data_IF_986145348371
#
_entry.id   IF_986145348371
#
_cell.length_a   1.000
_cell.length_b   1.000
_cell.length_c   1.000
_cell.angle_alpha   90.00
_cell.angle_beta   90.00
_cell.angle_gamma   90.00
#
_symmetry.space_group_name_H-M   'P 1'
#
loop_
_entity.id
_entity.type
_entity.pdbx_description
1 polymer ?
#
# COMPACT_ATOMS: atom_id res chain seq x y z
N UNK A 1 74.48 32.28 -10.60
CA UNK A 1 74.73 33.36 -10.96
C UNK A 1 72.73 33.35 -11.16
N UNK A 2 71.79 34.58 -10.72
CA UNK A 2 71.06 34.94 -11.37
C UNK A 2 70.53 34.37 -12.87
N UNK A 3 69.01 34.03 -13.31
CA UNK A 3 68.23 34.96 -13.40
C UNK A 3 66.50 34.14 -13.09
N UNK A 4 65.57 34.35 -12.26
CA UNK A 4 64.08 34.11 -12.41
C UNK A 4 63.34 34.92 -13.41
N UNK A 5 62.38 33.82 -14.23
CA UNK A 5 61.52 34.68 -15.07
C UNK A 5 60.04 33.74 -14.64
N UNK A 6 58.71 34.65 -13.75
CA UNK A 6 57.79 33.91 -13.55
C UNK A 6 57.10 33.70 -14.99
N UNK A 7 55.90 32.37 -14.51
CA UNK A 7 54.60 32.94 -15.02
C UNK A 7 53.84 32.35 -13.79
N UNK A 8 52.60 33.31 -13.69
CA UNK A 8 51.56 33.47 -13.28
C UNK A 8 51.12 32.87 -13.94
N UNK A 9 50.27 31.73 -13.94
CA UNK A 9 49.31 30.86 -13.95
C UNK A 9 48.11 30.65 -13.02
N UNK A 10 47.06 31.97 -13.67
CA UNK A 10 45.26 32.17 -13.13
C UNK A 10 44.52 31.19 -12.56
N UNK A 11 45.00 31.16 -10.98
CA UNK A 11 43.36 30.60 -10.49
C UNK A 11 42.22 30.50 -11.61
N UNK A 12 41.41 29.43 -11.98
CA UNK A 12 40.34 29.66 -12.27
C UNK A 12 39.37 28.83 -11.29
N UNK A 13 38.82 29.63 -10.52
CA UNK A 13 37.89 29.05 -9.42
C UNK A 13 36.28 28.97 -10.07
N UNK A 14 36.10 27.93 -11.36
CA UNK A 14 34.81 27.55 -11.62
C UNK A 14 33.70 27.07 -10.42
N UNK A 15 33.55 27.63 -9.34
CA UNK A 15 32.06 27.34 -8.73
C UNK A 15 30.94 26.42 -9.13
N UNK A 16 31.05 25.35 -9.86
CA UNK A 16 30.26 25.07 -10.21
C UNK A 16 29.67 24.11 -9.05
N UNK A 17 27.97 25.03 -8.56
CA UNK A 17 27.36 23.92 -8.46
C UNK A 17 26.95 23.25 -8.65
N UNK A 18 27.50 21.73 -8.87
CA UNK A 18 26.49 20.73 -8.91
C UNK A 18 25.15 20.39 -8.56
N UNK A 19 24.30 20.79 -8.13
CA UNK A 19 23.13 20.24 -8.53
C UNK A 19 22.72 18.68 -8.48
N UNK A 20 23.24 17.85 -7.53
CA UNK A 20 23.00 16.79 -7.10
C UNK A 20 21.88 16.76 -7.49
N UNK A 21 21.45 16.40 -9.04
CA UNK A 21 20.18 16.14 -9.50
C UNK A 21 19.36 14.75 -8.39
N UNK A 22 18.49 15.02 -7.53
CA UNK A 22 18.00 13.92 -7.03
C UNK A 22 17.26 13.13 -7.57
N UNK A 23 17.38 12.24 -7.28
CA UNK A 23 16.59 11.03 -8.40
C UNK A 23 15.16 10.97 -7.99
N UNK A 24 14.22 11.45 -9.19
CA UNK A 24 12.84 11.72 -8.71
C UNK A 24 12.28 10.58 -7.90
N UNK A 25 11.69 11.29 -6.43
CA UNK A 25 11.16 9.84 -5.57
C UNK A 25 10.12 9.32 -6.73
N UNK A 26 10.35 7.90 -6.62
CA UNK A 26 9.10 6.89 -7.35
C UNK A 26 7.84 7.61 -6.77
N UNK A 27 6.56 7.76 -7.69
CA UNK A 27 5.25 7.96 -7.36
C UNK A 27 4.38 6.79 -6.72
N UNK A 28 4.36 7.17 -5.60
CA UNK A 28 3.18 5.63 -5.69
C UNK A 28 2.01 5.92 -6.08
N UNK A 29 1.80 4.56 -6.78
CA UNK A 29 0.30 4.33 -7.56
C UNK A 29 -0.13 3.13 -7.07
N UNK A 30 -1.70 3.46 -7.31
CA UNK A 30 -2.35 2.04 -6.92
C UNK A 30 -1.90 0.87 -7.85
N UNK A 31 -1.82 -0.24 -7.74
CA UNK A 31 -1.75 -1.49 -8.33
C UNK A 31 -2.65 -2.38 -8.19
N UNK A 32 -3.48 -2.37 -7.56
CA UNK A 32 -4.90 -3.06 -7.01
C UNK A 32 -5.77 -2.10 -6.65
N UNK A 33 -7.45 -2.11 -7.30
CA UNK A 33 -8.35 -1.96 -6.48
C UNK A 33 -9.24 -3.18 -6.15
N UNK A 34 -9.75 -2.98 -5.24
CA UNK A 34 -10.63 -3.82 -4.84
C UNK A 34 -11.78 -2.78 -4.23
N UNK A 35 -13.04 -3.16 -4.49
CA UNK A 35 -14.33 -2.57 -4.77
C UNK A 35 -15.71 -3.59 -4.15
N UNK A 36 -16.14 -2.62 -2.98
CA UNK A 36 -17.58 -3.02 -2.76
C UNK A 36 -18.32 -1.90 -3.53
N UNK A 37 -18.98 -2.67 -4.21
CA UNK A 37 -20.09 -1.62 -5.17
C UNK A 37 -21.12 -1.53 -4.23
N UNK A 38 -21.47 -0.20 -3.31
CA UNK A 38 -22.61 -0.18 -2.45
C UNK A 38 -23.71 -0.27 -2.92
N UNK A 39 -24.75 -1.25 -1.95
CA UNK A 39 -26.30 -1.43 -2.64
C UNK A 39 -26.46 -0.52 -0.97
N UNK A 40 -26.88 -1.30 -0.10
CA UNK A 40 -27.34 -0.48 1.20
C UNK A 40 -26.24 -0.10 2.18
N UNK A 41 -24.97 0.09 1.29
CA UNK A 41 -23.91 0.92 2.21
C UNK A 41 -23.14 1.62 1.48
N UNK A 42 -22.68 3.05 1.59
CA UNK A 42 -21.62 4.12 0.61
C UNK A 42 -20.81 2.75 -0.04
N UNK A 43 -20.21 3.12 -1.18
CA UNK A 43 -19.14 2.35 -2.19
C UNK A 43 -17.82 2.55 -1.12
N UNK A 44 -16.84 0.93 -0.91
CA UNK A 44 -15.92 1.25 -0.69
C UNK A 44 -14.75 0.43 -1.13
N UNK A 45 -13.76 1.37 -0.98
CA UNK A 45 -12.81 0.50 -1.53
C UNK A 45 -11.13 0.16 -0.76
N UNK A 46 -10.76 -0.73 -1.21
CA UNK A 46 -9.17 -1.17 -0.52
C UNK A 46 -7.99 -0.84 -2.10
N UNK A 47 -7.27 0.21 -1.48
CA UNK A 47 -6.60 0.50 -2.71
C UNK A 47 -4.86 -0.01 -2.30
N UNK A 48 -4.25 -0.99 -2.76
CA UNK A 48 -3.11 -1.41 -2.94
C UNK A 48 -2.11 -0.70 -3.57
N UNK A 49 -1.55 0.01 -3.10
CA UNK A 49 0.00 0.87 -3.55
C UNK A 49 1.39 -0.12 -3.77
N UNK A 50 1.63 0.55 -4.49
CA UNK A 50 3.13 0.28 -5.48
C UNK A 50 4.29 0.20 -3.79
N UNK A 51 4.12 0.79 -3.13
CA UNK A 51 5.17 0.72 -1.94
C UNK A 51 4.78 -0.15 -0.74
N UNK A 52 3.60 -0.89 -0.82
CA UNK A 52 2.85 -1.88 -0.14
C UNK A 52 2.05 -0.83 1.31
N UNK A 53 1.72 0.49 0.79
CA UNK A 53 0.99 0.99 1.40
C UNK A 53 -0.91 0.77 0.97
N UNK A 54 -1.86 0.34 1.98
CA UNK A 54 -2.88 0.29 1.89
C UNK A 54 -3.78 0.83 2.20
N UNK A 55 -4.48 1.86 1.62
CA UNK A 55 -5.67 2.75 1.52
C UNK A 55 -7.18 2.29 1.87
N UNK A 56 -7.84 2.69 2.74
CA UNK A 56 -9.44 2.21 2.50
C UNK A 56 -9.69 3.80 2.01
N UNK A 57 -10.98 3.84 1.28
CA UNK A 57 -11.81 4.83 0.96
C UNK A 57 -13.06 4.83 1.02
N UNK A 58 -13.84 5.38 1.37
CA UNK A 58 -15.52 5.16 2.23
C UNK A 58 -15.43 4.93 3.32
N UNK A 59 -16.91 3.54 3.59
CA UNK A 59 -16.76 2.85 5.08
C UNK A 59 -15.96 2.61 5.50
N UNK A 60 -14.69 2.26 5.39
CA UNK A 60 -13.44 1.75 5.69
C UNK A 60 -12.55 2.35 6.39
N UNK A 61 -12.34 3.76 6.12
CA UNK A 61 -11.26 5.19 6.32
C UNK A 61 -10.41 4.78 7.92
N UNK A 62 -11.21 4.45 9.05
CA UNK A 62 -10.79 4.84 9.76
C UNK A 62 -10.07 3.26 10.19
N UNK A 63 -9.99 2.15 9.31
CA UNK A 63 -8.52 1.70 9.23
C UNK A 63 -7.16 1.60 8.94
N UNK A 64 -7.41 3.23 8.42
CA UNK A 64 -5.73 3.69 7.45
C UNK A 64 -5.07 4.32 8.88
N UNK A 65 -3.82 4.25 8.79
CA UNK A 65 -3.06 3.58 7.21
C UNK A 65 -3.05 2.45 7.59
N UNK A 66 -3.14 1.70 6.65
CA UNK A 66 -3.08 0.04 6.11
C UNK A 66 -1.62 -0.16 5.59
N UNK A 67 -1.40 -1.65 5.75
CA UNK A 67 0.07 -2.22 4.56
C UNK A 67 -0.89 -2.98 4.09
N UNK A 68 -0.67 -3.18 3.10
CA UNK A 68 -0.19 -5.23 2.53
C UNK A 68 1.02 -5.29 1.98
N UNK A 69 0.67 -7.09 2.09
CA UNK A 69 1.88 -7.47 1.12
C UNK A 69 1.80 -8.67 0.30
N UNK A 70 2.27 -9.29 -0.44
CA UNK A 70 1.82 -11.04 -1.12
C UNK A 70 3.34 -11.50 -0.96
N UNK A 71 3.11 -12.84 -0.76
CA UNK A 71 3.63 -13.68 -1.13
C UNK A 71 3.23 -14.78 -1.65
N UNK A 72 3.57 -14.95 -2.81
CA UNK A 72 2.63 -16.10 -3.63
C UNK A 72 1.55 -15.53 -4.15
N UNK A 73 0.32 -16.35 -3.60
CA UNK A 73 -1.27 -16.08 -3.85
C UNK A 73 -1.62 -15.49 -2.56
N UNK A 74 -0.80 -15.35 -1.34
CA UNK A 74 -1.45 -15.10 0.37
C UNK A 74 -1.22 -13.36 0.06
N UNK A 75 -2.21 -12.68 0.00
CA UNK A 75 -2.46 -11.16 0.35
C UNK A 75 -2.63 -11.20 1.77
N UNK A 76 -1.64 -10.69 2.67
CA UNK A 76 -2.02 -10.40 4.12
C UNK A 76 -2.45 -8.18 3.91
N UNK A 77 -2.88 -8.58 4.64
CA UNK A 77 -3.71 -6.75 4.65
C UNK A 77 -3.25 -6.73 6.50
N UNK A 78 -2.42 -5.55 7.11
CA UNK A 78 -2.14 -4.84 8.06
C UNK A 78 -3.11 -3.97 8.16
N UNK A 79 -3.99 -4.48 9.12
CA UNK A 79 -4.73 -3.05 9.49
C UNK A 79 -4.22 -1.78 10.58
N UNK A 80 -4.43 -0.60 9.90
CA UNK A 80 -3.80 0.18 11.06
C UNK A 80 -5.06 1.16 11.51
N UNK A 81 -4.50 2.13 12.00
CA UNK A 81 -6.02 2.61 12.80
C UNK A 81 -5.98 2.29 14.20
N UNK A 82 -7.65 2.98 15.09
CA UNK A 82 -7.51 2.35 16.25
C UNK A 82 -9.01 1.31 16.25
N UNK A 83 -9.80 1.51 15.25
CA UNK A 83 -10.73 0.42 14.84
C UNK A 83 -10.56 -0.86 16.03
N UNK A 84 -11.48 -1.62 16.52
CA UNK A 84 -11.16 -2.55 17.37
C UNK A 84 -11.07 -3.93 15.98
N UNK A 85 -10.07 -4.79 16.51
CA UNK A 85 -9.81 -5.90 15.79
C UNK A 85 -11.04 -7.08 15.76
N UNK A 86 -11.73 -7.17 14.94
CA UNK A 86 -12.73 -7.90 15.06
C UNK A 86 -12.64 -9.73 15.04
N UNK A 87 -12.07 -9.99 16.05
CA UNK A 87 -11.12 -11.45 16.23
C UNK A 87 -12.39 -12.44 15.81
N UNK A 88 -13.29 -12.51 16.92
CA UNK A 88 -14.23 -13.52 17.02
C UNK A 88 -15.05 -13.44 15.12
N UNK A 89 -14.82 -12.36 14.79
CA UNK A 89 -15.68 -12.31 13.46
C UNK A 89 -14.59 -13.14 12.17
N UNK A 90 -13.68 -12.80 12.49
CA UNK A 90 -12.50 -13.38 11.44
C UNK A 90 -12.56 -14.72 11.54
N UNK A 91 -12.21 -15.63 13.14
CA UNK A 91 -12.33 -17.05 13.75
C UNK A 91 -13.67 -17.62 12.63
N UNK A 92 -15.22 -16.74 13.05
CA UNK A 92 -16.22 -17.50 12.40
C UNK A 92 -15.95 -17.57 11.19
N UNK A 93 -15.64 -16.90 10.43
CA UNK A 93 -15.09 -16.57 8.64
C UNK A 93 -14.25 -17.53 8.48
N UNK A 94 -13.19 -17.54 9.18
CA UNK A 94 -11.87 -18.90 8.76
C UNK A 94 -12.46 -19.97 9.00
N UNK A 95 -13.72 -20.34 9.88
CA UNK A 95 -14.03 -21.51 10.08
C UNK A 95 -14.78 -22.01 9.03
N UNK A 96 -15.83 -20.90 8.30
CA UNK A 96 -16.20 -21.49 7.37
C UNK A 96 -16.04 -21.22 5.89
N UNK A 97 -14.73 -21.03 5.68
CA UNK A 97 -13.87 -20.73 4.56
C UNK A 97 -14.38 -19.73 3.99
N UNK A 98 -15.06 -18.50 4.54
CA UNK A 98 -15.17 -17.50 3.75
C UNK A 98 -14.81 -16.19 3.20
N UNK A 99 -15.06 -15.12 2.58
CA UNK A 99 -14.44 -14.79 1.65
C UNK A 99 -12.65 -14.97 1.09
N UNK A 100 -12.48 -15.82 0.83
CA UNK A 100 -11.00 -16.34 0.58
C UNK A 100 -9.97 -16.23 2.05
N UNK A 101 -10.87 -15.64 3.09
CA UNK A 101 -9.60 -15.49 4.22
C UNK A 101 -9.48 -17.14 4.80
N UNK A 102 -7.67 -17.06 4.97
CA UNK A 102 -7.02 -18.08 5.18
C UNK A 102 -6.37 -17.42 6.51
N UNK A 103 -6.10 -16.62 7.00
CA UNK A 103 -5.92 -16.67 8.84
C UNK A 103 -5.92 -15.66 9.38
N UNK A 104 -5.38 -15.29 10.38
CA UNK A 104 -5.45 -13.77 10.90
C UNK A 104 -4.77 -13.73 11.82
N UNK A 105 -3.65 -13.03 12.68
CA UNK A 105 -2.94 -12.23 13.87
C UNK A 105 -3.51 -11.40 14.10
N UNK A 106 -4.26 -11.63 15.23
CA UNK A 106 -4.88 -10.27 15.98
C UNK A 106 -3.95 -9.59 16.97
N UNK A 107 -2.52 -9.93 17.37
CA UNK A 107 -1.15 -9.50 17.88
C UNK A 107 -0.97 -8.37 16.97
N UNK A 108 -0.94 -8.49 15.62
CA UNK A 108 -0.29 -8.27 14.31
C UNK A 108 -1.42 -6.93 13.64
N UNK A 109 -2.55 -7.31 13.85
CA UNK A 109 -3.61 -7.19 13.12
C UNK A 109 -3.81 -7.29 11.49
N UNK A 110 -3.13 -8.72 11.14
CA UNK A 110 -3.51 -8.88 9.97
C UNK A 110 -4.49 -10.18 9.66
N UNK A 111 -5.10 -10.16 8.72
CA UNK A 111 -5.82 -10.67 7.97
C UNK A 111 -5.11 -11.28 6.48
N UNK A 112 -5.13 -12.87 6.17
CA UNK A 112 -4.25 -13.25 5.30
C UNK A 112 -5.28 -13.73 3.89
N UNK A 113 -5.30 -14.05 3.05
CA UNK A 113 -6.20 -14.14 1.97
C UNK A 113 -5.75 -15.12 1.00
N UNK A 114 -6.16 -15.94 0.72
CA UNK A 114 -5.84 -16.82 -0.61
C UNK A 114 -6.47 -15.99 -1.98
N UNK A 115 -5.34 -15.55 -2.29
CA UNK A 115 -5.48 -13.71 -3.31
C UNK A 115 -4.92 -14.14 -5.01
N UNK A 116 -5.10 -15.27 -4.92
CA UNK A 116 -4.70 -15.86 -6.59
C UNK A 116 -5.03 -15.10 -8.14
N UNK A 117 -5.02 -14.91 -9.03
CA UNK A 117 -5.50 -13.83 -10.61
C UNK A 117 -6.72 -14.86 -10.64
N UNK A 118 -7.34 -16.15 -10.25
CA UNK A 118 -8.31 -16.42 -10.33
C UNK A 118 -9.54 -16.24 -8.83
N UNK A 119 -8.90 -15.32 -7.80
CA UNK A 119 -9.83 -14.89 -7.00
C UNK A 119 -10.44 -13.75 -7.13
N UNK A 120 -11.79 -14.37 -7.26
CA UNK A 120 -12.64 -13.28 -7.76
C UNK A 120 -13.04 -12.26 -6.49
N UNK A 121 -13.13 -12.38 -5.47
CA UNK A 121 -13.37 -11.58 -4.38
C UNK A 121 -12.72 -12.15 -2.79
N UNK A 122 -12.52 -11.02 -1.81
CA UNK A 122 -12.02 -11.27 -0.44
C UNK A 122 -12.95 -11.26 0.54
N UNK A 123 -13.39 -11.36 1.22
CA UNK A 123 -14.53 -10.89 2.46
C UNK A 123 -13.56 -10.03 3.38
N UNK A 124 -14.25 -9.16 3.46
CA UNK A 124 -13.24 -8.46 4.81
C UNK A 124 -14.60 -7.54 5.43
N UNK A 125 -14.78 -7.91 7.25
CA UNK A 125 -15.47 -6.84 8.15
C UNK A 125 -16.68 -7.00 7.84
N UNK A 126 -17.28 -8.51 6.91
CA UNK A 126 -18.78 -8.84 6.78
C UNK A 126 -18.63 -8.18 5.37
N UNK A 127 -18.00 -7.64 4.69
CA UNK A 127 -18.37 -7.21 3.31
C UNK A 127 -17.94 -8.28 2.43
N UNK A 128 -17.83 -8.15 0.96
CA UNK A 128 -17.51 -8.71 -0.15
C UNK A 128 -16.31 -7.48 -1.20
N UNK A 129 -15.40 -7.73 -1.40
CA UNK A 129 -14.73 -6.52 -2.05
C UNK A 129 -14.53 -7.71 -3.34
N UNK A 130 -14.37 -7.00 -4.70
CA UNK A 130 -14.07 -7.85 -5.74
C UNK A 130 -12.98 -6.63 -6.74
N UNK A 131 -12.23 -7.61 -7.56
CA UNK A 131 -11.26 -6.70 -8.00
C UNK A 131 -12.33 -5.89 -9.17
N UNK A 132 -11.68 -4.51 -9.44
CA UNK A 132 -12.08 -2.94 -10.04
C UNK A 132 -11.29 -2.26 -10.84
N UNK A 133 -11.77 -1.68 -11.82
CA UNK A 133 -10.73 -0.96 -12.89
C UNK A 133 -10.39 0.33 -12.15
N UNK A 134 -11.07 0.84 -11.17
CA UNK A 134 -11.12 2.11 -10.35
C UNK A 134 -11.86 2.15 -9.54
N UNK A 135 -11.68 3.04 -8.62
CA UNK A 135 -12.39 3.02 -7.20
C UNK A 135 -13.26 4.12 -7.39
N UNK A 136 -14.44 3.81 -6.95
CA UNK A 136 -16.05 4.81 -6.89
C UNK A 136 -16.43 5.07 -6.13
N UNK A 137 -15.61 5.36 -4.25
CA UNK A 137 -16.38 5.69 -3.46
C UNK A 137 -15.50 7.09 -3.18
N UNK A 138 -16.57 8.21 -2.93
CA UNK A 138 -16.72 9.50 -2.77
C UNK A 138 -15.83 9.62 -1.19
#
# INVERSE_FOLDING_TARGET
>A
MKSKLAYATMFLLLGGCASVQTPPTPSVRTVQVLENTGTEFPTMCMLLQSDGSLLFKGGFDFYNPGAWRRDGDILTVSLGGKAPFAAELYKEQLSKHAGSLSGYNEKRRELSYHFAPSTESVGFDGFYFYRAASCHAQ
#
